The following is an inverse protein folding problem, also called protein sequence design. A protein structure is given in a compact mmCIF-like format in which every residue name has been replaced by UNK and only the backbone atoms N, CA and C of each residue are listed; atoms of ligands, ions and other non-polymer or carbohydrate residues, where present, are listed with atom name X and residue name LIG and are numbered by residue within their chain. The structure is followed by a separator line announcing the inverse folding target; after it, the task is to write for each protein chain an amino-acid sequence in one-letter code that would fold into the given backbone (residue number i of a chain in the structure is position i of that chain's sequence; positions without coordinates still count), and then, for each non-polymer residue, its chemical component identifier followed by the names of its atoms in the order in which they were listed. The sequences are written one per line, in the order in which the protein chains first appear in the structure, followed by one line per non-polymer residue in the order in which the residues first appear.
data_IF_191373442813
#
_entry.id   IF_191373442813
#
_cell.length_a   1.000
_cell.length_b   1.000
_cell.length_c   1.000
_cell.angle_alpha   90.00
_cell.angle_beta   90.00
_cell.angle_gamma   90.00
#
_symmetry.space_group_name_H-M   'P 1'
#
loop_
_entity.id
_entity.type
_entity.pdbx_description
1 polymer ?
#
# COMPACT_ATOMS: atom_id res chain seq x y z
N UNK A 1 19.18 2.18 5.13
CA UNK A 1 18.93 3.38 3.62
C UNK A 1 17.91 4.15 4.43
N UNK A 2 18.36 5.15 4.60
CA UNK A 2 17.92 6.30 5.52
C UNK A 2 16.26 6.83 4.78
N UNK A 3 15.01 6.49 4.99
CA UNK A 3 13.72 6.44 4.70
C UNK A 3 13.79 7.94 4.33
N UNK A 4 13.92 8.33 2.97
CA UNK A 4 13.42 9.60 2.74
C UNK A 4 11.80 9.61 2.90
N UNK A 5 11.64 10.53 3.20
CA UNK A 5 9.94 10.74 3.80
C UNK A 5 9.34 10.66 2.67
N UNK A 6 8.54 9.95 2.72
CA UNK A 6 7.35 10.34 0.96
C UNK A 6 6.86 11.56 1.42
N UNK A 7 6.02 11.88 0.68
CA UNK A 7 5.01 13.73 0.49
C UNK A 7 4.03 12.54 1.13
N UNK A 8 3.54 13.91 2.25
CA UNK A 8 2.65 14.00 3.28
C UNK A 8 1.51 12.99 3.06
N UNK A 9 1.42 13.68 1.27
CA UNK A 9 -0.11 13.58 1.01
C UNK A 9 -0.92 12.10 0.55
N UNK A 10 0.13 11.50 0.94
CA UNK A 10 -0.67 9.85 0.04
C UNK A 10 -1.14 9.48 1.32
N UNK A 11 -0.44 9.55 2.77
CA UNK A 11 -1.27 8.79 4.29
C UNK A 11 -2.68 8.67 3.90
N UNK A 12 -3.06 10.05 3.84
CA UNK A 12 -5.11 9.91 4.18
C UNK A 12 -5.66 8.81 2.64
N UNK A 13 -4.85 8.27 1.77
CA UNK A 13 -5.49 7.81 0.39
C UNK A 13 -5.42 6.44 1.25
N UNK A 14 -6.87 5.80 0.15
CA UNK A 14 -7.33 4.19 0.52
C UNK A 14 -6.47 3.36 -0.18
N UNK A 15 -6.33 2.30 -0.07
CA UNK A 15 -5.55 0.86 -0.68
C UNK A 15 -5.93 1.06 -2.28
N UNK A 16 -6.88 1.02 -2.37
CA UNK A 16 -7.61 1.23 -3.69
C UNK A 16 -7.22 2.57 -4.80
N UNK A 17 -7.30 3.52 -3.84
CA UNK A 17 -7.02 4.93 -4.57
C UNK A 17 -5.93 4.86 -4.95
N UNK A 18 -5.10 4.22 -4.15
CA UNK A 18 -3.16 4.51 -4.16
C UNK A 18 -3.15 3.16 -5.52
N UNK A 19 -4.10 2.06 -5.81
CA UNK A 19 -3.99 1.21 -6.45
C UNK A 19 -4.27 1.61 -8.05
N UNK A 20 -5.40 2.32 -7.93
CA UNK A 20 -5.87 3.01 -9.38
C UNK A 20 -4.78 3.94 -9.57
N UNK A 21 -4.28 5.24 -8.72
CA UNK A 21 -2.82 5.61 -9.29
C UNK A 21 -1.93 4.67 -9.65
N UNK A 22 -1.17 4.19 -9.25
CA UNK A 22 -0.55 3.16 -9.67
C UNK A 22 -0.54 2.13 -11.65
N UNK A 23 -2.29 1.95 -11.55
CA UNK A 23 -2.61 1.63 -12.82
C UNK A 23 -2.57 2.87 -13.70
N UNK A 24 -3.13 3.85 -13.37
CA UNK A 24 -2.48 5.18 -14.35
C UNK A 24 -0.92 5.40 -14.71
N UNK A 25 -0.39 5.21 -14.01
CA UNK A 25 0.93 5.72 -13.98
C UNK A 25 1.49 3.87 -15.41
N UNK A 26 1.24 2.83 -14.95
CA UNK A 26 1.35 2.03 -15.38
C UNK A 26 0.86 2.28 -16.99
N UNK A 27 -0.24 2.35 -17.63
CA UNK A 27 -0.52 2.77 -18.00
C UNK A 27 -0.07 3.75 -19.41
N UNK A 28 0.13 4.70 -18.46
CA UNK A 28 0.79 6.25 -18.90
C UNK A 28 2.66 5.94 -19.33
N UNK A 29 2.71 4.71 -18.53
CA UNK A 29 4.07 4.31 -19.04
C UNK A 29 3.91 3.50 -20.28
N UNK A 30 3.20 2.52 -20.16
CA UNK A 30 3.12 1.50 -20.92
C UNK A 30 3.44 2.19 -22.76
N UNK A 31 2.63 3.04 -22.70
CA UNK A 31 2.11 4.22 -24.18
C UNK A 31 3.19 4.81 -24.61
N UNK A 32 4.03 5.44 -23.51
CA UNK A 32 5.19 6.45 -23.43
C UNK A 32 6.27 5.63 -24.37
N UNK A 33 7.39 6.24 -25.26
CA UNK A 33 8.13 5.83 -26.30
C UNK A 33 9.42 6.44 -25.94
N UNK A 34 9.55 7.30 -25.53
CA UNK A 34 10.76 8.33 -24.89
C UNK A 34 10.86 7.87 -23.61
N UNK A 35 11.78 7.32 -23.23
CA UNK A 35 12.54 6.85 -21.97
C UNK A 35 12.85 7.85 -20.93
N UNK A 36 13.41 9.08 -21.61
CA UNK A 36 13.74 10.29 -20.76
C UNK A 36 12.43 10.86 -20.12
N UNK A 37 11.42 10.61 -20.93
CA UNK A 37 10.01 11.48 -20.62
C UNK A 37 9.03 10.54 -19.30
N UNK A 38 10.03 8.86 -19.20
CA UNK A 38 9.30 8.14 -18.36
C UNK A 38 10.26 7.91 -16.80
N UNK A 39 11.24 8.47 -16.61
CA UNK A 39 11.87 8.51 -15.79
C UNK A 39 11.37 9.14 -14.52
N UNK A 40 10.53 10.06 -14.49
CA UNK A 40 10.24 10.63 -13.39
C UNK A 40 8.68 9.65 -13.10
N UNK A 41 7.87 9.68 -13.88
CA UNK A 41 6.94 8.41 -14.15
C UNK A 41 7.13 7.51 -13.09
N UNK A 42 8.11 6.88 -13.63
CA UNK A 42 8.71 5.39 -12.88
C UNK A 42 9.30 5.92 -11.47
N UNK A 43 9.97 6.99 -11.17
CA UNK A 43 10.21 7.02 -9.60
C UNK A 43 8.86 7.21 -8.66
N UNK A 44 8.06 7.84 -9.33
CA UNK A 44 6.68 7.97 -8.35
C UNK A 44 6.10 6.42 -8.91
N UNK A 45 6.18 5.91 -9.16
CA UNK A 45 4.90 4.28 -9.84
C UNK A 45 6.16 3.26 -8.62
N UNK A 46 7.31 3.43 -8.30
CA UNK A 46 8.14 3.12 -7.28
C UNK A 46 7.97 3.40 -6.42
N UNK A 47 7.41 4.64 -5.58
CA UNK A 47 6.87 5.46 -4.38
C UNK A 47 5.84 5.10 -3.99
N UNK A 48 4.90 4.77 -4.89
CA UNK A 48 3.55 4.77 -4.53
C UNK A 48 3.31 2.87 -4.61
N UNK A 49 4.31 2.15 -5.26
CA UNK A 49 4.04 0.43 -4.47
C UNK A 49 4.75 0.35 -3.32
N UNK A 50 5.70 1.61 -3.20
CA UNK A 50 6.10 0.54 -1.42
C UNK A 50 4.92 1.53 -0.28
N UNK A 51 4.27 2.12 -0.83
CA UNK A 51 3.34 2.88 0.07
C UNK A 51 2.06 2.20 -0.17
N UNK A 52 2.04 1.06 -1.02
CA UNK A 52 1.04 0.32 -1.17
C UNK A 52 1.31 -0.60 -0.40
N UNK A 53 2.50 -1.40 -0.34
CA UNK A 53 3.01 -2.75 0.39
C UNK A 53 2.95 -2.47 1.52
N UNK A 54 3.32 -0.94 2.09
CA UNK A 54 3.61 -0.80 3.84
C UNK A 54 2.40 -1.03 4.38
N UNK A 55 1.00 -0.29 3.69
CA UNK A 55 -0.40 -0.01 3.91
C UNK A 55 -0.85 -1.49 3.58
N UNK A 56 -0.43 -2.19 2.38
CA UNK A 56 -1.11 -3.57 2.95
C UNK A 56 -0.88 -4.40 3.90
N UNK A 57 0.78 -4.31 4.06
CA UNK A 57 1.22 -5.35 5.27
C UNK A 57 0.70 -4.74 7.06
N UNK A 58 0.69 -3.40 6.88
CA UNK A 58 -0.02 -2.77 8.18
C UNK A 58 -1.85 -3.74 8.11
N UNK A 59 -2.75 -3.39 6.98
CA UNK A 59 -3.65 -3.59 7.07
C UNK A 59 -3.88 -5.65 7.53
N UNK A 60 -2.70 -6.03 6.80
CA UNK A 60 -2.91 -7.81 7.15
C UNK A 60 -2.98 -7.84 8.46
N UNK A 61 -1.51 -7.17 9.37
CA UNK A 61 -1.44 -7.37 10.71
C UNK A 61 -2.23 -6.96 11.66
N UNK A 62 -3.30 -5.94 11.24
CA UNK A 62 -4.10 -5.55 12.05
C UNK A 62 -5.48 -6.38 12.03
N UNK A 63 -5.90 -7.30 10.54
CA UNK A 63 -6.52 -8.09 10.73
C UNK A 63 -6.55 -9.52 11.43
N UNK A 64 -5.08 -9.99 11.28
CA UNK A 64 -4.71 -11.00 11.74
C UNK A 64 -5.12 -11.03 13.46
N UNK A 65 -4.57 -9.14 14.11
CA UNK A 65 -4.60 -9.32 15.41
C UNK A 65 -5.72 -9.54 15.90
N UNK A 66 -6.68 -9.03 15.15
CA UNK A 66 -8.59 -8.85 15.71
C UNK A 66 -8.56 -9.95 15.83
N UNK A 67 -8.29 -10.96 14.76
CA UNK A 67 -9.27 -12.18 14.24
C UNK A 67 -8.75 -12.95 15.37
N UNK A 68 -7.04 -13.31 15.86
CA UNK A 68 -6.78 -13.89 16.97
C UNK A 68 -7.44 -13.50 18.49
N UNK A 69 -7.87 -12.14 18.41
CA UNK A 69 -8.29 -11.54 19.91
C UNK A 69 -9.54 -12.21 20.02
N UNK A 70 -10.84 -12.20 18.83
CA UNK A 70 -11.81 -12.89 18.76
C UNK A 70 -11.96 -14.50 18.90
N UNK A 71 -10.88 -14.74 18.48
CA UNK A 71 -10.68 -16.33 18.69
C UNK A 71 -10.56 -16.80 20.01
N UNK A 72 -9.35 -16.21 20.58
CA UNK A 72 -9.60 -15.96 22.19
C UNK A 72 -10.23 -15.88 23.28
N UNK A 73 -11.71 -14.30 22.77
CA UNK A 73 -12.22 -14.36 23.91
C UNK A 73 -13.33 -15.23 23.48
N UNK A 74 -13.77 -16.04 22.48
CA UNK A 74 -14.51 -17.13 22.30
C UNK A 74 -14.22 -18.18 22.97
N UNK A 75 -12.75 -18.85 22.92
CA UNK A 75 -12.18 -19.62 23.47
C UNK A 75 -12.61 -19.71 25.30
N UNK A 76 -12.22 -18.38 25.67
CA UNK A 76 -12.60 -18.37 27.01
C UNK A 76 -13.47 -17.93 27.62
N UNK A 77 -14.81 -17.59 26.78
CA UNK A 77 -16.56 -18.02 26.98
C UNK A 77 -16.14 -19.37 26.85
N UNK A 78 -16.10 -20.45 26.57
CA UNK A 78 -16.13 -21.78 26.29
C UNK A 78 -15.73 -22.72 27.67
N UNK A 79 -14.68 -21.97 28.23
CA UNK A 79 -13.94 -23.02 29.48
C UNK A 79 -14.37 -22.20 30.46
N UNK A 80 -15.74 -21.46 30.64
CA UNK A 80 -16.93 -21.39 31.54
C UNK A 80 -18.02 -21.66 31.51
#
# INVERSE_FOLDING_TARGET
MKEKNLPLDYQHNSLEELTEKANRIIESLENENNLSNSVDSYQELLKLNNLIEKKFQKNLKFISEKTNNKINEIVKKNEK
#
